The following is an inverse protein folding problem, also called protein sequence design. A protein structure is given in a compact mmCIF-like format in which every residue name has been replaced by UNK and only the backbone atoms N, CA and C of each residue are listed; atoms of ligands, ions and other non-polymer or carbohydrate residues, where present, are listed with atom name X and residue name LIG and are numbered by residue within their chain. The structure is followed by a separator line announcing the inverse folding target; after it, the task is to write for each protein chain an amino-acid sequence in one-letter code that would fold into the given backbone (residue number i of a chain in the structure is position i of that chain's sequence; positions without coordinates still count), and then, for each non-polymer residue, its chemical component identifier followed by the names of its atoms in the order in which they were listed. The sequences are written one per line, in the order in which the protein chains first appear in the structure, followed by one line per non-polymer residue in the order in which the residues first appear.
data_IF_148290470364
#
_entry.id   IF_148290470364
#
_cell.length_a   1.000
_cell.length_b   1.000
_cell.length_c   1.000
_cell.angle_alpha   90.00
_cell.angle_beta   90.00
_cell.angle_gamma   90.00
#
_symmetry.space_group_name_H-M   'P 1'
#
loop_
_entity.id
_entity.type
_entity.pdbx_description
1 polymer ?
#
# COMPACT_ATOMS: atom_id res chain seq x y z
N UNK A 1 -2.65 30.77 -6.06
CA UNK A 1 -1.36 30.50 -5.10
C UNK A 1 -1.80 29.40 -4.12
N UNK A 2 -0.61 28.45 -4.36
CA UNK A 2 -0.64 26.70 -4.06
C UNK A 2 0.08 26.74 -2.90
N UNK A 3 -0.56 27.14 -1.98
CA UNK A 3 0.02 26.04 -0.55
C UNK A 3 0.40 24.78 -0.30
N UNK A 4 1.67 25.11 -0.56
CA UNK A 4 2.48 24.15 -0.14
C UNK A 4 2.56 23.64 1.39
N UNK A 5 2.01 22.72 1.70
CA UNK A 5 1.51 22.03 3.06
C UNK A 5 3.28 21.80 3.63
N UNK A 6 3.90 22.75 4.01
CA UNK A 6 4.88 21.79 4.44
C UNK A 6 5.02 21.22 5.58
N UNK A 7 5.52 19.78 4.97
CA UNK A 7 6.04 19.13 6.28
C UNK A 7 6.72 19.41 7.61
N UNK A 8 6.52 19.24 8.23
CA UNK A 8 7.27 19.53 10.11
C UNK A 8 8.80 18.56 10.09
N UNK A 9 8.70 17.67 9.42
CA UNK A 9 9.61 16.61 9.18
C UNK A 9 10.51 16.63 8.62
N UNK A 10 12.27 16.87 8.69
CA UNK A 10 13.25 16.90 8.20
C UNK A 10 13.77 16.00 8.66
N UNK A 11 14.48 15.41 7.73
CA UNK A 11 15.37 14.03 7.71
C UNK A 11 16.68 14.23 7.12
N UNK A 12 17.40 13.79 8.21
CA UNK A 12 18.94 13.73 8.30
C UNK A 12 19.61 12.40 7.71
N UNK A 13 20.09 12.69 6.62
CA UNK A 13 21.15 11.22 6.39
C UNK A 13 21.79 11.07 7.07
N UNK A 14 22.52 10.48 8.14
CA UNK A 14 23.68 10.79 8.88
C UNK A 14 25.50 10.60 8.57
N UNK A 15 25.42 9.56 7.44
CA UNK A 15 26.43 9.48 6.75
C UNK A 15 26.89 10.75 5.50
N UNK A 16 26.00 11.45 5.69
CA UNK A 16 26.14 12.07 4.49
C UNK A 16 26.07 13.95 5.15
N UNK A 17 25.30 13.60 5.88
CA UNK A 17 25.05 14.96 6.63
C UNK A 17 23.72 16.11 6.09
N UNK A 18 23.42 15.22 4.86
CA UNK A 18 22.34 15.49 3.91
C UNK A 18 21.30 15.92 4.28
N UNK A 19 20.25 17.06 3.78
CA UNK A 19 18.92 17.26 4.32
C UNK A 19 18.30 16.54 3.25
N UNK A 20 17.02 15.49 3.56
CA UNK A 20 15.87 15.09 2.64
C UNK A 20 14.93 15.76 2.48
N UNK A 21 14.30 16.13 2.16
CA UNK A 21 12.93 16.75 2.53
C UNK A 21 11.96 15.86 1.72
N UNK A 22 11.03 14.86 2.47
CA UNK A 22 10.14 14.13 1.83
C UNK A 22 8.76 14.77 1.76
N UNK A 23 8.03 14.89 0.44
CA UNK A 23 6.99 15.35 -0.03
C UNK A 23 6.45 14.49 -0.29
N UNK A 24 4.82 14.16 -0.28
CA UNK A 24 4.37 13.12 -1.17
C UNK A 24 3.64 14.36 -1.48
N UNK A 25 3.96 14.34 -2.76
CA UNK A 25 3.41 15.59 -3.96
C UNK A 25 2.30 14.61 -4.22
N UNK A 26 1.09 15.57 -4.59
CA UNK A 26 -0.03 15.44 -5.13
C UNK A 26 0.50 15.34 -6.29
N UNK A 27 0.07 14.29 -7.20
CA UNK A 27 0.65 14.10 -8.35
C UNK A 27 -0.94 14.24 -8.83
N UNK A 28 -1.11 15.05 -9.85
CA UNK A 28 -1.87 15.86 -11.18
C UNK A 28 -2.56 13.86 -11.74
N UNK A 29 -3.45 13.27 -11.05
CA UNK A 29 -4.17 12.16 -11.25
C UNK A 29 -4.39 12.53 -12.87
N UNK A 30 -4.32 12.05 -13.67
CA UNK A 30 -4.72 11.98 -15.23
C UNK A 30 -6.43 11.29 -15.30
N UNK A 31 -7.48 12.25 -14.99
CA UNK A 31 -8.66 11.69 -15.38
C UNK A 31 -9.16 10.95 -16.31
N UNK A 32 -9.01 9.60 -16.31
CA UNK A 32 -9.79 8.82 -17.49
C UNK A 32 -11.26 8.45 -17.64
N UNK A 33 -11.94 8.75 -18.58
CA UNK A 33 -13.41 8.18 -18.94
C UNK A 33 -13.47 6.97 -18.85
N UNK A 34 -14.49 6.42 -18.27
CA UNK A 34 -14.67 5.05 -18.19
C UNK A 34 -14.49 3.99 -19.28
N UNK A 35 -14.80 4.51 -20.19
CA UNK A 35 -14.30 4.24 -21.88
C UNK A 35 -13.22 3.83 -22.08
N UNK A 36 -12.22 5.05 -21.83
CA UNK A 36 -10.68 4.39 -22.12
C UNK A 36 -10.36 3.88 -20.98
N UNK A 37 -10.70 3.14 -19.53
CA UNK A 37 -9.92 2.69 -18.60
C UNK A 37 -11.07 1.37 -19.20
N UNK A 38 -12.05 0.96 -19.60
CA UNK A 38 -12.69 -0.42 -20.37
C UNK A 38 -11.94 -0.55 -21.31
N UNK A 39 -11.57 0.07 -22.78
CA UNK A 39 -10.87 -0.34 -23.87
C UNK A 39 -9.25 -0.54 -23.22
N UNK A 40 -8.57 -0.41 -22.08
CA UNK A 40 -7.43 -0.27 -21.90
C UNK A 40 -7.19 -1.09 -20.96
N UNK A 41 -8.03 -1.95 -19.81
CA UNK A 41 -8.14 -2.88 -18.91
C UNK A 41 -9.59 -4.05 -19.31
N UNK A 42 -10.01 -3.76 -20.31
CA UNK A 42 -10.91 -4.67 -20.65
C UNK A 42 -12.50 -4.83 -19.64
N UNK A 43 -11.84 -4.90 -18.59
CA UNK A 43 -13.12 -4.91 -17.44
C UNK A 43 -12.38 -4.30 -16.45
N UNK A 44 -13.94 -3.36 -15.34
CA UNK A 44 -13.71 -2.66 -14.28
C UNK A 44 -14.28 -3.54 -13.35
N UNK A 45 -13.26 -3.89 -11.49
CA UNK A 45 -13.80 -5.16 -10.66
C UNK A 45 -14.49 -3.86 -10.10
N UNK A 46 -16.07 -3.91 -10.26
CA UNK A 46 -17.14 -3.23 -9.10
C UNK A 46 -17.05 -3.83 -8.12
N UNK A 47 -18.02 -3.46 -6.86
CA UNK A 47 -17.96 -3.12 -5.57
C UNK A 47 -18.20 -4.87 -5.44
N UNK A 48 -17.26 -5.61 -4.44
CA UNK A 48 -17.91 -7.10 -3.79
C UNK A 48 -19.65 -7.03 -3.52
N UNK A 49 -20.33 -8.15 -3.75
CA UNK A 49 -21.40 -7.85 -3.03
C UNK A 49 -21.23 -7.95 -1.85
N UNK A 50 -21.91 -7.48 -0.56
CA UNK A 50 -22.03 -7.71 0.59
C UNK A 50 -23.06 -8.67 1.18
N UNK A 51 -22.42 -9.53 1.73
CA UNK A 51 -23.22 -11.08 1.99
C UNK A 51 -22.77 -11.22 3.35
N UNK A 52 -22.71 -10.35 3.98
CA UNK A 52 -22.94 -10.44 5.51
C UNK A 52 -21.50 -10.85 6.08
N UNK A 53 -20.75 -11.32 5.52
CA UNK A 53 -19.85 -12.34 6.59
C UNK A 53 -18.44 -11.42 6.56
N UNK A 54 -18.49 -10.60 5.78
CA UNK A 54 -16.82 -10.05 5.52
C UNK A 54 -16.79 -8.33 5.46
N UNK A 55 -15.86 -7.77 6.52
CA UNK A 55 -16.22 -6.50 7.00
C UNK A 55 -15.79 -5.67 5.46
N UNK A 56 -16.15 -4.48 5.68
CA UNK A 56 -16.19 -3.62 4.48
C UNK A 56 -14.64 -3.19 4.40
N UNK A 57 -13.30 -3.08 5.31
CA UNK A 57 -12.09 -3.28 4.97
C UNK A 57 -11.82 -4.28 3.86
N UNK A 58 -12.12 -5.68 4.39
CA UNK A 58 -11.65 -7.07 3.76
C UNK A 58 -12.67 -7.03 1.91
N UNK A 59 -13.73 -6.39 2.10
CA UNK A 59 -14.29 -6.35 0.88
C UNK A 59 -13.74 -5.20 -0.32
N UNK A 60 -13.17 -3.98 0.38
CA UNK A 60 -12.08 -3.55 -0.57
C UNK A 60 -11.01 -3.88 -0.83
N UNK A 61 -10.25 -4.39 0.34
CA UNK A 61 -9.14 -4.64 0.16
C UNK A 61 -8.84 -5.78 -1.11
N UNK A 62 -9.75 -6.80 -0.82
CA UNK A 62 -10.37 -7.54 -2.31
C UNK A 62 -10.41 -7.56 -3.51
N UNK A 63 -11.47 -6.09 -3.62
CA UNK A 63 -11.68 -5.38 -4.68
C UNK A 63 -10.13 -4.39 -5.26
N UNK A 64 -9.37 -4.11 -4.80
CA UNK A 64 -8.03 -3.71 -5.12
C UNK A 64 -6.76 -4.49 -5.48
N UNK A 65 -7.28 -5.87 -4.78
CA UNK A 65 -6.18 -6.72 -5.12
C UNK A 65 -6.59 -7.09 -6.21
N UNK A 66 -7.80 -7.63 -7.12
CA UNK A 66 -7.93 -7.67 -8.03
C UNK A 66 -7.84 -6.83 -8.90
N UNK A 67 -8.15 -5.66 -8.83
CA UNK A 67 -8.09 -4.72 -9.40
C UNK A 67 -6.32 -4.58 -10.11
N UNK A 68 -5.51 -4.32 -8.83
CA UNK A 68 -4.07 -4.54 -8.75
C UNK A 68 -3.63 -6.25 -9.77
N UNK A 69 -4.02 -7.17 -9.73
CA UNK A 69 -3.61 -8.34 -10.86
C UNK A 69 -4.60 -7.69 -12.14
N UNK A 70 -4.89 -7.11 -12.70
CA UNK A 70 -5.39 -6.40 -13.99
C UNK A 70 -4.46 -5.10 -14.36
N UNK A 71 -4.13 -4.30 -13.49
CA UNK A 71 -3.30 -3.50 -13.73
C UNK A 71 -1.35 -4.03 -13.83
N UNK A 72 -1.62 -4.79 -13.14
CA UNK A 72 -0.11 -5.67 -13.62
C UNK A 72 -0.06 -5.93 -14.68
N UNK A 73 -1.38 -6.86 -15.03
CA UNK A 73 -1.24 -7.86 -16.28
C UNK A 73 -1.20 -7.42 -17.68
N UNK A 74 -1.78 -5.88 -17.68
CA UNK A 74 -1.89 -4.96 -18.67
C UNK A 74 -0.69 -3.74 -18.57
N UNK A 75 -0.12 -3.13 -17.42
CA UNK A 75 0.80 -2.23 -17.03
C UNK A 75 2.12 -3.14 -17.51
N UNK A 76 2.26 -3.90 -16.66
CA UNK A 76 3.43 -4.44 -16.71
C UNK A 76 4.56 -4.27 -15.32
N UNK A 77 4.11 -3.36 -14.46
CA UNK A 77 4.35 -2.34 -12.94
C UNK A 77 3.32 -2.10 -12.64
N UNK A 78 2.74 -1.59 -11.21
CA UNK A 78 2.15 -1.16 -10.41
C UNK A 78 2.47 0.06 -9.11
N UNK A 79 1.95 1.08 -9.74
CA UNK A 79 2.72 2.11 -8.75
C UNK A 79 1.80 1.39 -7.34
N UNK A 80 2.74 1.78 -6.21
CA UNK A 80 2.39 1.64 -4.79
C UNK A 80 1.96 2.83 -4.71
N UNK A 81 0.66 2.12 -3.78
CA UNK A 81 -0.39 3.29 -4.03
C UNK A 81 -0.92 2.77 -1.96
N UNK A 82 -1.18 4.10 -0.99
CA UNK A 82 -1.73 4.04 0.07
C UNK A 82 -3.26 4.68 0.07
N UNK A 83 -4.17 4.39 0.37
CA UNK A 83 -5.46 4.81 0.61
C UNK A 83 -5.99 4.61 1.54
N UNK A 84 -6.58 5.80 1.81
CA UNK A 84 -7.22 6.08 3.82
C UNK A 84 -8.60 6.32 3.18
N UNK A 85 -9.12 5.61 4.33
CA UNK A 85 -10.74 4.93 4.72
C UNK A 85 -11.30 6.09 5.35
N UNK A 86 -12.58 5.85 5.28
CA UNK A 86 -13.61 6.12 6.58
C UNK A 86 -14.75 6.02 6.40
N UNK A 87 -14.95 4.70 6.87
CA UNK A 87 -16.47 3.62 6.79
C UNK A 87 -15.70 2.98 5.57
N UNK A 88 -16.86 3.41 4.67
CA UNK A 88 -16.82 2.58 2.97
C UNK A 88 -16.31 4.06 1.87
N UNK A 89 -15.70 5.24 2.13
CA UNK A 89 -15.23 5.91 1.28
C UNK A 89 -13.99 6.03 1.50
N UNK A 90 -13.22 5.95 0.22
CA UNK A 90 -11.60 6.57 0.02
C UNK A 90 -11.72 8.18 0.59
N UNK A 91 -11.06 8.12 1.25
CA UNK A 91 -10.87 9.75 1.85
C UNK A 91 -9.82 10.59 0.56
N UNK A 92 -8.62 10.08 0.70
CA UNK A 92 -7.79 9.80 -0.25
C UNK A 92 -6.65 8.94 -0.77
N UNK A 93 -5.86 9.16 -1.87
CA UNK A 93 -5.21 8.06 -2.59
C UNK A 93 -3.64 8.73 -2.68
N UNK A 94 -2.90 8.38 -1.75
CA UNK A 94 -1.58 8.71 -1.63
C UNK A 94 -0.88 7.53 -2.48
N UNK A 95 -0.14 8.36 -3.83
CA UNK A 95 0.81 7.72 -4.61
C UNK A 95 2.50 7.28 -3.60
N UNK A 96 2.78 6.42 -3.08
CA UNK A 96 4.39 6.05 -2.96
C UNK A 96 5.35 5.30 -3.77
N UNK A 97 6.33 6.74 -3.29
CA UNK A 97 7.90 6.21 -3.91
C UNK A 97 8.44 5.78 -3.05
N UNK A 98 9.30 4.43 -2.94
CA UNK A 98 10.29 4.46 -1.88
C UNK A 98 11.58 4.08 -3.05
N UNK A 99 12.22 4.84 -1.90
CA UNK A 99 13.84 4.91 -3.03
C UNK A 99 14.88 3.22 -2.51
N UNK A 100 14.59 3.32 -1.05
CA UNK A 100 15.31 1.99 -0.17
C UNK A 100 14.47 1.66 0.98
N UNK A 101 14.73 0.61 1.21
CA UNK A 101 13.88 0.51 2.68
C UNK A 101 13.81 1.32 3.92
N UNK A 102 15.04 1.90 4.02
CA UNK A 102 15.02 3.13 4.83
C UNK A 102 14.02 4.20 4.97
N UNK A 103 14.41 4.17 4.09
CA UNK A 103 12.57 5.55 2.97
C UNK A 103 11.43 5.17 3.06
N UNK A 104 11.31 3.82 3.30
CA UNK A 104 9.72 3.31 3.33
C UNK A 104 9.52 3.49 4.77
N UNK A 105 10.46 3.90 5.87
CA UNK A 105 10.05 3.97 7.12
C UNK A 105 9.45 5.85 7.34
N UNK A 106 10.52 6.24 6.88
CA UNK A 106 10.18 7.82 6.49
C UNK A 106 8.93 7.80 5.57
N UNK A 107 8.51 7.36 4.91
CA UNK A 107 7.73 7.79 3.90
C UNK A 107 6.31 7.03 4.94
N UNK A 108 6.20 6.24 5.52
CA UNK A 108 5.12 5.69 6.33
C UNK A 108 5.01 6.91 7.58
N UNK A 109 5.68 7.22 8.39
CA UNK A 109 5.44 8.38 9.07
C UNK A 109 4.39 9.24 8.74
N UNK A 110 4.98 9.94 7.62
CA UNK A 110 3.98 10.91 6.76
C UNK A 110 2.74 10.47 6.51
N UNK A 111 2.93 9.09 5.74
CA UNK A 111 1.12 8.64 5.90
C UNK A 111 0.72 8.15 6.91
N UNK A 112 1.42 8.46 8.10
CA UNK A 112 0.31 8.47 9.48
C UNK A 112 -0.04 9.72 10.01
N UNK A 113 1.03 11.02 9.39
CA UNK A 113 0.45 12.10 9.69
C UNK A 113 -0.60 12.39 8.84
N UNK A 114 -0.92 12.06 7.37
CA UNK A 114 -2.36 11.85 6.83
C UNK A 114 -3.14 11.47 6.93
N UNK A 115 -3.17 10.48 8.02
CA UNK A 115 -3.85 9.51 8.30
C UNK A 115 -4.89 10.45 9.38
N UNK A 116 -3.88 10.91 10.64
CA UNK A 116 -4.21 11.96 11.73
C UNK A 116 -5.04 13.06 10.90
N UNK A 117 -4.49 13.46 9.90
CA UNK A 117 -5.21 15.12 9.36
C UNK A 117 -6.37 14.59 8.96
N UNK A 118 -6.70 13.64 8.53
CA UNK A 118 -7.53 13.33 7.62
C UNK A 118 -8.75 12.59 7.99
N UNK A 119 -8.36 12.10 9.39
CA UNK A 119 -9.34 11.88 10.27
C UNK A 119 -9.66 10.12 9.74
N UNK A 120 -8.96 9.62 8.88
CA UNK A 120 -9.08 8.10 8.67
C UNK A 120 -9.01 7.02 9.39
N UNK A 121 -9.96 6.18 9.08
CA UNK A 121 -10.08 5.01 10.12
C UNK A 121 -9.68 3.84 9.81
N UNK A 122 -9.37 3.69 8.47
CA UNK A 122 -8.51 2.61 7.76
C UNK A 122 -7.71 3.02 7.07
N UNK A 123 -6.39 1.94 6.30
CA UNK A 123 -5.66 2.39 5.26
C UNK A 123 -5.53 1.01 4.43
N UNK A 124 -5.72 1.32 3.57
CA UNK A 124 -4.93 -0.11 2.39
C UNK A 124 -4.02 0.34 1.67
N UNK A 125 -2.81 -0.68 1.97
CA UNK A 125 -1.55 -0.04 0.87
C UNK A 125 -1.64 -1.26 -0.33
N UNK A 126 -1.44 -0.92 -1.24
CA UNK A 126 -1.27 -1.64 -2.42
C UNK A 126 -0.09 -1.68 -2.95
N UNK A 127 0.80 -2.61 -3.28
CA UNK A 127 2.16 -2.59 -4.62
C UNK A 127 2.90 -3.73 -4.61
N UNK A 128 4.17 -3.49 -5.48
CA UNK A 128 4.86 -5.15 -5.39
C UNK A 128 5.80 -4.86 -4.30
N UNK A 129 5.76 -6.56 -4.22
CA UNK A 129 6.88 -6.82 -3.18
C UNK A 129 7.68 -7.80 -3.52
N UNK A 130 9.00 -7.72 -3.43
CA UNK A 130 9.72 -9.30 -3.07
C UNK A 130 9.47 -9.95 -1.97
N UNK A 131 8.96 -11.48 -2.03
CA UNK A 131 8.85 -12.37 -1.11
C UNK A 131 9.65 -13.80 -0.73
N UNK A 132 10.20 -14.54 -0.01
CA UNK A 132 11.66 -15.60 0.05
C UNK A 132 10.47 -16.35 0.99
N UNK A 133 11.21 -17.55 0.58
CA UNK A 133 10.89 -18.44 1.26
C UNK A 133 11.44 -18.58 2.49
N UNK A 134 10.43 -19.22 3.76
CA UNK A 134 11.14 -19.04 5.25
C UNK A 134 12.54 -20.14 5.12
N UNK A 135 13.75 -19.80 5.59
CA UNK A 135 14.95 -20.06 6.01
C UNK A 135 15.16 -20.44 7.30
N UNK A 136 15.12 -21.47 8.23
CA UNK A 136 15.19 -21.40 9.48
C UNK A 136 16.71 -20.89 9.69
N UNK A 137 17.95 -21.40 9.28
CA UNK A 137 19.06 -21.25 9.06
C UNK A 137 19.60 -19.72 8.63
N UNK A 138 19.00 -18.94 8.62
CA UNK A 138 18.90 -17.43 8.15
C UNK A 138 17.55 -16.41 8.45
N UNK A 139 17.16 -16.37 9.28
CA UNK A 139 16.03 -16.45 10.05
C UNK A 139 15.39 -14.77 9.57
N UNK A 140 16.92 -14.43 9.58
CA UNK A 140 16.90 -12.34 9.29
C UNK A 140 17.13 -12.18 8.25
N UNK A 141 17.35 -13.24 7.06
CA UNK A 141 17.80 -13.22 5.49
C UNK A 141 16.17 -12.78 4.81
N UNK A 142 16.73 -10.69 4.34
CA UNK A 142 15.80 -10.31 3.86
C UNK A 142 15.35 -10.89 2.25
N UNK A 143 13.62 -10.83 1.93
CA UNK A 143 13.66 -11.30 0.41
C UNK A 143 14.80 -10.86 -1.00
N UNK A 144 15.00 -9.82 -0.65
CA UNK A 144 16.02 -9.10 -1.71
C UNK A 144 17.55 -9.82 -1.76
N UNK A 145 18.04 -10.62 -0.89
CA UNK A 145 19.12 -11.35 -0.46
C UNK A 145 18.63 -12.96 -1.19
N UNK A 146 17.55 -13.19 -1.05
CA UNK A 146 16.94 -14.77 -1.63
C UNK A 146 17.23 -14.97 -2.90
N UNK A 147 17.69 -15.59 -3.21
CA UNK A 147 17.91 -16.25 -4.74
C UNK A 147 16.59 -16.61 -5.30
N UNK A 148 16.07 -17.56 -4.53
CA UNK A 148 14.32 -17.92 -4.71
C UNK A 148 13.50 -17.00 -4.14
N UNK A 149 13.65 -15.67 -4.23
CA UNK A 149 12.87 -14.53 -4.32
C UNK A 149 11.47 -14.61 -5.16
N UNK A 150 10.56 -14.68 -5.38
CA UNK A 150 9.60 -13.97 -6.27
C UNK A 150 8.83 -12.70 -6.29
N UNK A 151 8.14 -12.23 -7.25
CA UNK A 151 7.99 -11.20 -7.02
C UNK A 151 6.16 -11.40 -6.50
N UNK A 152 5.45 -10.32 -5.83
CA UNK A 152 4.29 -10.55 -5.72
C UNK A 152 3.23 -9.50 -5.43
N UNK A 153 2.25 -9.13 -5.38
CA UNK A 153 1.09 -8.12 -5.13
C UNK A 153 0.72 -8.20 -3.96
N UNK A 154 1.28 -7.42 -3.08
CA UNK A 154 0.93 -7.21 -1.91
C UNK A 154 -0.51 -5.63 -1.42
N UNK A 155 -1.07 -6.63 -1.23
CA UNK A 155 -2.69 -5.60 -0.30
C UNK A 155 -2.76 -5.88 1.34
N UNK A 156 -2.06 -4.77 1.89
CA UNK A 156 -1.91 -4.83 3.65
C UNK A 156 -3.28 -3.99 3.74
N UNK A 157 -4.12 -4.33 4.82
CA UNK A 157 -5.42 -3.75 5.12
C UNK A 157 -5.28 -3.48 6.92
N UNK A 158 -5.48 -2.31 6.89
CA UNK A 158 -5.28 -2.25 8.45
C UNK A 158 -6.52 -0.91 8.94
N UNK A 159 -7.41 -1.64 9.83
CA UNK A 159 -8.21 -0.04 10.55
C UNK A 159 -8.30 0.10 11.75
N UNK A 160 -8.73 0.93 12.18
CA UNK A 160 -8.64 1.68 13.80
C UNK A 160 -9.18 0.81 14.87
N UNK A 161 -10.03 0.07 13.95
CA UNK A 161 -10.70 -1.14 15.46
C UNK A 161 -9.87 -2.34 15.47
N UNK A 162 -8.40 -2.37 14.56
CA UNK A 162 -7.71 -3.49 15.03
C UNK A 162 -7.71 -4.28 14.14
N UNK A 163 -8.58 -4.68 12.94
CA UNK A 163 -8.61 -5.56 11.85
C UNK A 163 -7.37 -5.50 10.94
N UNK A 164 -6.52 -6.40 10.54
CA UNK A 164 -5.44 -6.13 10.02
C UNK A 164 -5.04 -7.64 9.11
N UNK A 165 -4.85 -7.52 8.22
CA UNK A 165 -4.54 -8.49 7.23
C UNK A 165 -3.90 -7.78 5.73
N UNK A 166 -3.57 -8.93 5.10
CA UNK A 166 -2.44 -8.79 4.00
C UNK A 166 -2.54 -10.16 2.93
N UNK A 167 -3.07 -9.44 1.77
CA UNK A 167 -2.88 -10.76 0.99
C UNK A 167 -1.81 -10.50 0.17
N UNK A 168 -0.93 -11.95 -0.04
CA UNK A 168 0.26 -12.18 -1.07
C UNK A 168 -0.13 -12.77 -2.13
N UNK A 169 0.04 -12.24 -3.32
CA UNK A 169 -0.51 -12.85 -4.51
C UNK A 169 0.40 -12.72 -5.12
N UNK A 170 1.70 -14.01 -5.30
CA UNK A 170 2.91 -14.34 -6.25
C UNK A 170 2.67 -14.01 -7.57
N UNK A 171 3.32 -13.55 -8.09
CA UNK A 171 3.74 -13.64 -10.21
C UNK A 171 5.07 -13.89 -10.54
N UNK A 172 4.78 -14.42 -11.65
CA UNK A 172 5.99 -14.57 -12.28
C UNK A 172 5.84 -13.94 -13.92
N UNK A 173 7.02 -13.17 -14.59
CA UNK A 173 6.76 -13.01 -16.26
C UNK A 173 7.32 -13.94 -17.00
N UNK A 174 6.58 -13.78 -18.04
CA UNK A 174 7.09 -15.28 -19.21
C UNK A 174 6.86 -14.33 -20.49
N UNK A 175 7.80 -13.97 -21.17
CA UNK A 175 8.32 -14.08 -22.28
C UNK A 175 6.59 -13.25 -23.33
N UNK A 176 5.94 -12.52 -22.34
CA UNK A 176 4.87 -11.40 -22.80
C UNK A 176 3.98 -11.60 -21.62
N UNK A 177 3.56 -12.38 -21.25
CA UNK A 177 2.17 -13.07 -19.63
C UNK A 177 3.07 -13.05 -18.45
N UNK A 178 1.99 -12.19 -17.57
CA UNK A 178 1.87 -12.00 -16.13
C UNK A 178 1.18 -13.15 -15.23
N UNK A 179 2.08 -14.50 -14.77
CA UNK A 179 1.13 -15.37 -14.22
C UNK A 179 1.37 -15.32 -12.74
N UNK A 180 -0.05 -15.12 -12.88
CA UNK A 180 -0.57 -15.49 -11.14
C UNK A 180 -0.24 -16.65 -10.16
N UNK A 181 0.45 -16.88 -9.17
CA UNK A 181 0.23 -18.02 -8.31
C UNK A 181 -0.55 -17.67 -7.41
N UNK A 182 -0.59 -18.84 -6.26
CA UNK A 182 -1.52 -18.52 -5.65
C UNK A 182 -1.89 -17.87 -4.12
N UNK A 183 -2.71 -17.34 -4.31
CA UNK A 183 -3.25 -16.36 -3.37
C UNK A 183 -2.61 -16.91 -1.74
N UNK A 184 -2.21 -15.79 -1.20
CA UNK A 184 -2.44 -15.82 0.37
C UNK A 184 -2.80 -15.01 1.16
N UNK A 185 -3.95 -15.09 2.48
CA UNK A 185 -3.68 -14.24 3.05
C UNK A 185 -3.20 -14.25 4.62
N UNK A 186 -1.99 -13.41 5.22
CA UNK A 186 -2.03 -13.41 6.73
C UNK A 186 -2.46 -12.34 7.49
N UNK A 187 -2.94 -12.79 8.63
CA UNK A 187 -3.14 -11.77 9.62
C UNK A 187 -1.93 -11.58 10.42
N UNK A 188 -0.64 -11.98 10.31
CA UNK A 188 0.42 -11.35 11.19
C UNK A 188 0.56 -10.30 10.67
N UNK A 189 1.14 -9.42 11.64
CA UNK A 189 1.19 -7.75 12.17
C UNK A 189 2.20 -7.25 11.05
N UNK A 190 1.66 -6.13 10.10
CA UNK A 190 2.48 -5.28 9.32
C UNK A 190 3.56 -4.53 9.96
N UNK A 191 5.07 -4.86 9.42
CA UNK A 191 5.63 -4.20 10.46
C UNK A 191 5.62 -2.56 10.16
N UNK A 192 5.82 -2.13 8.74
CA UNK A 192 5.26 -0.96 7.86
C UNK A 192 4.14 0.18 8.13
N UNK A 193 3.49 -0.47 9.02
CA UNK A 193 2.08 0.32 9.46
C UNK A 193 2.07 0.20 11.13
N UNK A 194 3.21 -0.12 11.61
CA UNK A 194 3.28 0.78 12.79
C UNK A 194 3.28 1.80 13.25
N UNK A 195 3.94 3.17 11.90
CA UNK A 195 3.34 4.58 12.30
C UNK A 195 2.02 4.54 12.61
N UNK A 196 1.10 4.30 11.38
CA UNK A 196 -0.77 4.63 11.76
C UNK A 196 -1.08 4.15 12.91
N UNK A 197 -0.48 2.80 13.38
CA UNK A 197 -1.16 1.93 14.55
C UNK A 197 -0.87 3.11 16.35
N UNK A 198 0.34 3.63 15.77
CA UNK A 198 0.85 4.71 16.97
C UNK A 198 -0.29 6.13 17.10
N UNK A 199 -0.63 6.52 15.59
CA UNK A 199 -1.16 7.85 15.34
C UNK A 199 -2.72 7.34 16.21
N UNK A 200 -3.09 5.97 16.02
CA UNK A 200 -4.80 5.49 16.21
C UNK A 200 -4.42 5.18 17.96
N UNK A 201 -3.48 4.97 18.22
CA UNK A 201 -3.17 4.73 19.85
C UNK A 201 -3.08 6.16 20.54
N UNK A 202 -2.99 7.15 20.06
CA UNK A 202 -2.60 8.07 21.08
C UNK A 202 -4.20 8.68 21.51
N UNK A 203 -4.50 8.92 22.73
CA UNK A 203 -5.60 9.39 23.55
C UNK A 203 -5.70 10.58 22.71
N UNK A 204 -7.25 10.57 22.32
CA UNK A 204 -7.66 11.93 21.05
C UNK A 204 -8.06 13.06 22.68
N UNK A 205 -6.68 13.57 22.23
CA UNK A 205 -7.06 14.94 22.88
C UNK A 205 -8.11 15.96 22.58
N UNK A 206 -8.80 15.68 23.62
CA UNK A 206 -10.23 16.80 23.47
C UNK A 206 -9.65 18.61 23.71
N UNK A 207 -9.48 19.01 22.54
CA UNK A 207 -9.61 20.47 22.28
C UNK A 207 -11.07 20.96 22.80
#
# INVERSE_FOLDING_TARGET
MSSFSHYRIVWLKLPTLEIEYYSIRDMPIKQFSKEELLQKYGKLVGPQPNNGDKSILFRLATQFKEQAKIMLAVDGELLTIAMLLSEDKILHMLPLHFADNDHKYAVMEIVAQEVERRRATAIIVVGEVWVAPFDPNAPYRRAIDCPEKTEAIQVAALSKSGEEFTYCVPFGKNEEKILFGEETISEMPSNFLVPVKKIWAKPTRRL
#
